data_IF_953945887697
#
_entry.id   IF_953945887697
#
_cell.length_a   1.000
_cell.length_b   1.000
_cell.length_c   1.000
_cell.angle_alpha   90.00
_cell.angle_beta   90.00
_cell.angle_gamma   90.00
#
_symmetry.space_group_name_H-M   'P 1'
#
loop_
_entity.id
_entity.type
_entity.pdbx_description
1 polymer ?
#
# COMPACT_ATOMS: atom_id res chain seq x y z
N UNK A 1 -45.76 21.86 -10.24
CA UNK A 1 -45.08 20.20 -9.79
C UNK A 1 -44.05 20.45 -10.43
N UNK A 2 -43.32 20.42 -9.97
CA UNK A 2 -41.79 20.39 -8.83
C UNK A 2 -42.25 18.78 -8.55
N UNK A 3 -40.91 18.03 -9.24
CA UNK A 3 -40.05 17.12 -8.90
C UNK A 3 -38.68 17.30 -9.73
N UNK A 4 -37.70 18.26 -8.40
CA UNK A 4 -37.01 17.89 -7.73
C UNK A 4 -35.95 17.95 -7.56
N UNK A 5 -34.64 18.07 -7.75
CA UNK A 5 -33.05 17.94 -8.06
C UNK A 5 -33.23 17.41 -6.67
N UNK A 6 -32.53 16.11 -6.66
CA UNK A 6 -31.87 15.46 -5.11
C UNK A 6 -30.54 14.70 -6.10
N UNK A 7 -30.10 15.77 -5.90
CA UNK A 7 -28.23 15.59 -6.14
C UNK A 7 -28.17 15.10 -4.74
N UNK A 8 -28.66 14.07 -4.17
CA UNK A 8 -27.35 13.21 -2.87
C UNK A 8 -26.49 13.20 -3.09
N UNK A 9 -25.17 13.00 -2.71
CA UNK A 9 -24.57 13.40 -1.51
C UNK A 9 -25.11 13.04 -0.48
N UNK A 10 -25.25 11.39 -0.20
CA UNK A 10 -24.18 11.14 0.38
C UNK A 10 -22.68 10.72 0.04
N UNK A 11 -21.86 10.68 0.98
CA UNK A 11 -21.10 10.05 2.01
C UNK A 11 -21.61 8.91 2.67
N UNK A 12 -21.26 7.91 1.27
CA UNK A 12 -21.22 7.02 1.58
C UNK A 12 -19.88 6.85 2.32
N UNK A 13 -18.89 6.80 3.43
CA UNK A 13 -17.76 6.62 4.11
C UNK A 13 -17.20 5.72 4.04
N UNK A 14 -17.74 4.68 3.02
CA UNK A 14 -17.23 3.47 2.83
C UNK A 14 -16.83 2.99 1.06
N UNK A 15 -15.00 2.77 1.30
CA UNK A 15 -14.30 3.04 0.02
C UNK A 15 -14.96 2.36 -0.83
N UNK A 16 -14.74 2.51 -2.28
CA UNK A 16 -15.18 2.14 -3.51
C UNK A 16 -14.07 0.73 -3.81
N UNK A 17 -14.73 -0.05 -3.96
CA UNK A 17 -14.10 -1.83 -4.04
C UNK A 17 -13.84 -1.76 -5.74
N UNK A 18 -14.15 -1.19 -6.49
CA UNK A 18 -13.71 -1.10 -7.89
C UNK A 18 -12.56 0.06 -8.38
N UNK A 19 -12.89 1.35 -7.35
CA UNK A 19 -10.94 1.98 -6.95
C UNK A 19 -10.18 1.11 -6.25
N UNK A 20 -10.37 0.23 -5.51
CA UNK A 20 -9.70 -0.46 -4.79
C UNK A 20 -9.09 -1.75 -5.34
N UNK A 21 -9.91 -2.39 -6.06
CA UNK A 21 -9.15 -3.71 -6.93
C UNK A 21 -8.48 -3.25 -8.36
N UNK A 22 -8.92 -1.90 -9.05
CA UNK A 22 -8.06 -1.14 -9.82
C UNK A 22 -6.55 -0.47 -9.30
N UNK A 23 -6.95 -0.03 -7.69
CA UNK A 23 -5.37 0.60 -7.00
C UNK A 23 -4.15 -0.51 -6.75
N UNK A 24 -4.74 -2.04 -6.77
CA UNK A 24 -4.02 -3.60 -6.24
C UNK A 24 -3.77 -4.20 -7.52
N UNK A 25 -4.46 -3.93 -8.79
CA UNK A 25 -3.96 -4.53 -10.02
C UNK A 25 -2.83 -3.24 -10.59
N UNK A 26 -3.04 -2.75 -10.17
CA UNK A 26 -1.85 -1.51 -10.60
C UNK A 26 -0.64 -1.36 -9.90
N UNK A 27 -0.76 -1.99 -8.40
CA UNK A 27 0.54 -2.06 -7.85
C UNK A 27 1.24 -3.34 -7.91
N UNK A 28 -0.15 -3.99 -8.35
CA UNK A 28 0.80 -5.59 -8.86
C UNK A 28 1.41 -5.81 -10.23
N UNK A 29 0.70 -4.93 -11.56
CA UNK A 29 1.09 -4.55 -12.45
C UNK A 29 2.51 -4.20 -13.01
N UNK A 30 3.16 -2.74 -11.64
CA UNK A 30 3.92 -2.26 -12.02
C UNK A 30 4.39 -1.71 -10.37
N UNK A 31 5.06 -3.48 -10.20
CA UNK A 31 5.85 -3.51 -9.19
C UNK A 31 6.90 -2.75 -9.04
N UNK A 32 7.49 -1.76 -8.31
CA UNK A 32 8.67 -0.99 -8.18
C UNK A 32 10.02 -1.78 -7.71
N UNK A 33 9.77 -2.78 -7.71
CA UNK A 33 10.94 -3.78 -7.78
C UNK A 33 11.30 -4.71 -8.24
N UNK A 34 10.44 -4.70 -9.66
CA UNK A 34 10.47 -5.89 -10.52
C UNK A 34 11.92 -5.75 -11.24
N UNK A 35 12.00 -4.81 -11.86
CA UNK A 35 13.62 -4.17 -12.40
C UNK A 35 14.94 -3.92 -11.47
N UNK A 36 14.33 -4.09 -10.16
CA UNK A 36 15.58 -4.10 -9.56
C UNK A 36 16.39 -5.08 -9.03
N UNK A 37 16.93 -5.83 -9.81
CA UNK A 37 18.02 -6.89 -9.28
C UNK A 37 19.10 -6.43 -8.52
N UNK A 38 20.15 -5.06 -8.60
CA UNK A 38 20.83 -4.55 -7.56
C UNK A 38 20.44 -2.83 -8.05
N UNK A 39 19.76 -2.73 -6.80
CA UNK A 39 19.52 -1.37 -6.71
C UNK A 39 20.54 -0.30 -5.82
N UNK A 40 20.88 0.67 -6.59
CA UNK A 40 21.60 1.28 -5.63
C UNK A 40 20.69 2.01 -4.66
N UNK A 41 21.16 2.82 -3.32
CA UNK A 41 20.46 3.57 -2.50
C UNK A 41 19.17 4.82 -2.84
N UNK A 42 19.52 5.08 -4.28
CA UNK A 42 18.72 6.05 -4.92
C UNK A 42 17.31 5.23 -5.29
N UNK A 43 17.83 4.25 -5.83
CA UNK A 43 16.42 3.55 -6.48
C UNK A 43 15.96 2.95 -5.49
N UNK A 44 16.62 2.34 -4.37
CA UNK A 44 15.50 2.16 -3.29
C UNK A 44 15.16 2.62 -2.90
N UNK A 45 14.81 3.68 -2.64
CA UNK A 45 14.11 5.14 -2.08
C UNK A 45 13.20 5.64 -2.97
N UNK A 46 13.79 5.31 -4.38
CA UNK A 46 12.33 5.94 -5.44
C UNK A 46 11.27 4.58 -5.24
N UNK A 47 11.84 3.51 -5.48
CA UNK A 47 10.86 2.59 -5.43
C UNK A 47 9.76 2.27 -3.93
N UNK A 48 10.30 2.58 -3.33
CA UNK A 48 10.16 2.82 -1.66
C UNK A 48 8.90 3.61 -1.50
N UNK A 49 9.63 4.82 -2.34
CA UNK A 49 8.22 6.25 -2.37
C UNK A 49 7.31 5.75 -3.14
N UNK A 50 7.16 4.88 -4.75
CA UNK A 50 6.70 4.56 -5.22
C UNK A 50 5.33 3.40 -4.66
N UNK A 51 5.53 2.52 -3.82
CA UNK A 51 5.22 1.42 -3.14
C UNK A 51 4.38 2.50 -2.59
N UNK A 52 5.25 3.19 -1.65
CA UNK A 52 4.20 3.84 -0.58
C UNK A 52 2.93 4.72 -0.82
N UNK A 53 3.04 5.31 -1.98
CA UNK A 53 1.90 6.00 -3.23
C UNK A 53 1.25 5.32 -3.40
N UNK A 54 1.69 3.90 -4.33
CA UNK A 54 0.60 2.84 -4.51
C UNK A 54 -0.37 2.12 -3.22
N UNK A 55 0.34 1.87 -1.96
CA UNK A 55 -0.23 1.21 -0.97
C UNK A 55 -1.60 2.31 -0.66
N UNK A 56 -0.88 4.05 -0.39
CA UNK A 56 -1.78 4.88 0.32
C UNK A 56 -3.04 4.94 -0.84
N UNK A 57 -3.22 4.55 -2.05
CA UNK A 57 -3.96 4.68 -2.85
C UNK A 57 -4.83 3.39 -2.68
N UNK A 58 -4.58 2.41 -2.33
CA UNK A 58 -5.29 1.11 -1.78
C UNK A 58 -5.92 1.26 -0.70
N UNK A 59 -5.19 1.76 0.60
CA UNK A 59 -6.00 1.94 1.61
C UNK A 59 -6.62 3.48 1.34
N UNK A 60 -6.58 4.34 1.05
CA UNK A 60 -7.39 5.86 0.63
C UNK A 60 -9.02 5.16 -0.47
N UNK A 61 -8.68 3.97 -1.05
CA UNK A 61 -10.04 3.31 -1.81
C UNK A 61 -10.36 1.98 -0.98
N UNK A 62 -10.14 1.66 -0.48
CA UNK A 62 -10.49 0.51 0.43
C UNK A 62 -11.64 0.65 1.21
N UNK A 63 -12.78 -0.59 0.98
CA UNK A 63 -14.13 -0.82 1.14
C UNK A 63 -13.91 -0.82 2.40
N UNK A 64 -14.69 -0.75 3.98
CA UNK A 64 -15.16 -0.77 5.26
C UNK A 64 -14.21 -2.38 5.53
N UNK A 65 -14.77 -3.41 5.01
CA UNK A 65 -14.38 -4.19 4.59
C UNK A 65 -13.26 -5.02 4.74
N UNK A 66 -12.46 -4.01 4.29
CA UNK A 66 -11.06 -4.47 4.20
C UNK A 66 -10.03 -2.98 4.63
N UNK A 67 -10.44 -1.94 5.00
CA UNK A 67 -9.95 -0.35 5.50
C UNK A 67 -9.40 -0.98 6.29
N UNK A 68 -8.99 -2.09 7.79
CA UNK A 68 -8.16 -2.32 8.46
C UNK A 68 -7.05 -2.96 8.25
N UNK A 69 -7.77 -3.32 6.41
CA UNK A 69 -6.25 -4.64 5.90
C UNK A 69 -5.18 -3.10 5.41
N UNK A 70 -5.50 -2.60 4.32
CA UNK A 70 -5.30 -1.65 3.61
C UNK A 70 -4.17 -0.53 4.88
N UNK A 71 -5.04 -0.17 5.75
CA UNK A 71 -4.18 0.67 6.67
C UNK A 71 -2.85 -0.35 7.30
N UNK A 72 -2.97 -1.32 7.81
CA UNK A 72 -1.66 -2.12 8.21
C UNK A 72 -0.29 -2.20 7.43
N UNK A 73 -0.80 -1.99 5.90
CA UNK A 73 -0.53 -2.37 4.68
C UNK A 73 0.58 -1.08 4.54
N UNK A 74 -0.55 -0.05 4.77
CA UNK A 74 0.27 1.33 4.40
C UNK A 74 1.66 1.40 5.41
N UNK A 75 1.13 1.77 7.07
CA UNK A 75 1.76 1.36 8.01
C UNK A 75 3.09 0.58 7.87
N UNK A 76 3.05 -0.51 7.65
CA UNK A 76 3.93 -1.74 7.64
C UNK A 76 4.93 -1.06 6.26
N UNK A 77 4.63 -0.20 4.96
CA UNK A 77 5.23 -0.22 4.15
C UNK A 77 6.22 1.00 4.79
N UNK A 78 5.52 2.34 5.57
CA UNK A 78 6.26 3.12 5.72
C UNK A 78 6.94 3.36 7.45
N UNK A 79 6.83 1.96 8.05
CA UNK A 79 7.87 1.36 9.02
C UNK A 79 8.83 1.03 8.57
N UNK A 80 8.78 -0.30 7.29
CA UNK A 80 9.95 -0.64 6.69
C UNK A 80 10.88 0.41 5.82
N UNK A 81 9.69 1.48 5.30
CA UNK A 81 10.55 2.73 4.53
C UNK A 81 11.93 3.63 5.80
N UNK A 82 11.12 3.62 7.21
CA UNK A 82 11.66 4.45 7.65
C UNK A 82 13.23 3.74 8.29
N UNK A 83 13.09 2.41 8.35
CA UNK A 83 14.34 1.73 9.01
C UNK A 83 15.37 1.88 7.99
N UNK A 84 14.73 1.58 6.71
CA UNK A 84 15.52 1.59 5.56
C UNK A 84 16.61 3.21 4.98
N UNK A 85 15.98 4.21 4.94
CA UNK A 85 15.75 5.49 6.01
C UNK A 85 16.74 5.71 6.90
N UNK A 86 16.69 5.39 7.77
CA UNK A 86 17.56 5.50 9.09
C UNK A 86 18.96 4.90 8.86
N UNK A 87 19.29 4.22 7.91
CA UNK A 87 20.26 3.32 7.48
C UNK A 87 20.63 3.88 6.11
N UNK A 88 19.82 4.94 5.65
CA UNK A 88 20.54 5.60 4.20
C UNK A 88 20.32 4.74 2.60
N UNK A 89 19.06 4.09 2.67
CA UNK A 89 18.78 3.02 2.33
C UNK A 89 20.13 1.67 1.42
N UNK A 90 21.12 1.88 2.67
CA UNK A 90 22.18 0.95 2.75
C UNK A 90 21.46 -0.13 3.62
N UNK A 91 21.29 -1.49 2.82
CA UNK A 91 20.82 -2.72 3.92
C UNK A 91 21.59 -3.22 4.77
N UNK A 92 22.95 -2.99 4.41
CA UNK A 92 24.28 -3.27 5.65
C UNK A 92 24.57 -2.90 6.80
N UNK A 93 23.76 -1.56 7.01
CA UNK A 93 23.09 -0.18 8.15
C UNK A 93 22.38 -0.79 8.47
N UNK A 94 21.56 -1.32 8.09
CA UNK A 94 19.78 -1.65 8.81
C UNK A 94 20.37 -1.99 10.41
N UNK A 95 19.75 -1.86 11.37
CA UNK A 95 19.24 -2.70 12.30
C UNK A 95 18.84 -4.71 12.16
N UNK A 96 19.81 -5.88 11.94
CA UNK A 96 19.22 -6.74 11.55
C UNK A 96 17.87 -7.42 11.81
N UNK A 97 17.50 -6.67 13.44
CA UNK A 97 16.28 -7.67 13.99
C UNK A 97 14.88 -6.49 13.59
N UNK A 98 15.27 -5.40 13.78
CA UNK A 98 14.30 -4.26 13.57
C UNK A 98 13.39 -4.49 11.99
N UNK A 99 14.66 -4.71 11.03
CA UNK A 99 14.49 -4.57 9.51
C UNK A 99 13.59 -5.68 9.04
N UNK A 100 14.10 -7.11 10.35
CA UNK A 100 13.49 -8.58 10.07
C UNK A 100 12.29 -8.43 10.42
N UNK A 101 11.92 -7.48 11.77
CA UNK A 101 10.88 -7.44 12.04
C UNK A 101 9.58 -6.81 10.83
N UNK A 102 10.14 -5.62 10.34
CA UNK A 102 9.68 -4.77 9.36
C UNK A 102 9.01 -5.61 8.09
N UNK A 103 10.03 -5.92 7.55
CA UNK A 103 9.88 -7.17 6.32
C UNK A 103 9.01 -8.34 6.58
N UNK A 104 8.48 -8.97 7.90
CA UNK A 104 7.79 -10.09 8.11
C UNK A 104 6.33 -9.33 8.57
N UNK A 105 6.10 -7.84 8.74
CA UNK A 105 5.18 -7.22 8.88
C UNK A 105 4.32 -6.80 8.17
N UNK A 106 5.63 -6.07 6.73
CA UNK A 106 5.11 -5.68 5.28
C UNK A 106 4.31 -6.64 4.82
N UNK A 107 4.99 -8.35 4.82
CA UNK A 107 5.15 -9.34 3.98
C UNK A 107 3.32 -9.76 4.21
N UNK A 108 3.35 -10.03 5.92
CA UNK A 108 1.96 -10.34 5.98
C UNK A 108 1.19 -9.68 5.71
N UNK A 109 1.11 -8.32 5.65
CA UNK A 109 0.06 -7.48 5.38
C UNK A 109 -0.14 -7.35 3.51
N UNK A 110 0.82 -7.30 3.04
CA UNK A 110 0.81 -7.47 1.82
C UNK A 110 -0.01 -8.90 1.10
N UNK A 111 0.21 -9.83 1.84
CA UNK A 111 -0.62 -10.78 1.75
C UNK A 111 -1.78 -10.94 2.32
N UNK A 112 -2.22 -10.20 3.27
CA UNK A 112 -3.20 -9.96 4.12
C UNK A 112 -4.77 -9.18 2.43
N UNK A 113 -3.95 -7.94 2.30
CA UNK A 113 -4.80 -7.12 1.04
C UNK A 113 -4.65 -7.88 0.11
N UNK A 114 -3.79 -8.42 -0.30
CA UNK A 114 -3.85 -9.20 -1.97
C UNK A 114 -4.85 -10.88 -1.21
N UNK A 115 -5.10 -11.46 -0.20
CA UNK A 115 -6.70 -12.18 -0.39
C UNK A 115 -7.51 -11.47 0.07
N UNK A 116 -7.24 -10.28 0.33
CA UNK A 116 -8.82 -9.44 -0.10
C UNK A 116 -9.16 -8.97 -1.19
N UNK A 117 -8.19 -8.55 -1.78
CA UNK A 117 -8.61 -8.20 -3.51
C UNK A 117 -9.09 -9.51 -4.45
N UNK A 118 -8.73 -10.69 -4.13
CA UNK A 118 -8.89 -11.84 -4.74
C UNK A 118 -10.06 -12.27 -3.96
N UNK A 119 -10.83 -12.04 -3.36
CA UNK A 119 -12.08 -12.40 -2.56
C UNK A 119 -12.78 -11.11 -2.62
N UNK A 120 -12.70 -9.77 -3.72
CA UNK A 120 -13.15 -9.11 -3.70
C UNK A 120 -13.67 -8.45 -5.55
N UNK A 121 -12.88 -8.87 -6.15
CA UNK A 121 -12.30 -8.33 -7.39
C UNK A 121 -12.68 -8.99 -8.53
#
# INVERSE_FOLDING_TARGET
MLVGLLSGCGDDGGGDVVAFCEAVEDLRTDDPFEELQVASPGEMRDAFAALAAGVDRIADAAPDEVGTQADRYADAVDALRDELAGAGYDPTRVDQLDYGQAVAAYTEAAVSVDNAADALC
#
